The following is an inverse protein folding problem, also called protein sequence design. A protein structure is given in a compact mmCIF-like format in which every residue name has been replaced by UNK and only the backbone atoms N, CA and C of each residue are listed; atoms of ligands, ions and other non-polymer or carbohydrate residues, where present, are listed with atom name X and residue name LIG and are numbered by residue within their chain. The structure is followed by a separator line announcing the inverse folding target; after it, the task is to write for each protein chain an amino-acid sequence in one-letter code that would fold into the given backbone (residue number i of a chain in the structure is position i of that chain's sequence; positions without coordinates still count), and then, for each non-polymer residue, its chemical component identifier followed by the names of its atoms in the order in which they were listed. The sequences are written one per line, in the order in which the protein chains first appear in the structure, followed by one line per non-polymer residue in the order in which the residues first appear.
data_IF_197527398436
#
_entry.id   IF_197527398436
#
_cell.length_a   1.000
_cell.length_b   1.000
_cell.length_c   1.000
_cell.angle_alpha   90.00
_cell.angle_beta   90.00
_cell.angle_gamma   90.00
#
_symmetry.space_group_name_H-M   'P 1'
#
loop_
_entity.id
_entity.type
_entity.pdbx_description
1 polymer ?
#
# COMPACT_ATOMS: atom_id res chain seq x y z
N UNK A 1 -11.68 2.18 7.49
CA UNK A 1 -11.40 1.75 6.34
C UNK A 1 -11.03 0.11 6.37
N UNK A 2 -10.66 -0.32 5.21
CA UNK A 2 -10.23 -1.47 4.71
C UNK A 2 -9.24 -1.84 3.41
N UNK A 3 -9.56 -3.23 3.30
CA UNK A 3 -8.88 -3.41 1.79
C UNK A 3 -9.98 -3.56 0.70
N UNK A 4 -10.29 -2.26 0.29
CA UNK A 4 -11.62 -2.19 -0.52
C UNK A 4 -10.97 -2.29 -2.44
N UNK A 5 -11.97 -2.68 -3.08
CA UNK A 5 -11.60 -2.48 -4.61
C UNK A 5 -12.17 -1.08 -4.87
N UNK A 6 -12.69 0.03 -4.19
CA UNK A 6 -13.55 1.04 -4.86
C UNK A 6 -12.62 1.56 -5.80
N UNK A 7 -11.29 1.83 -5.88
CA UNK A 7 -10.56 1.93 -6.91
C UNK A 7 -10.68 1.61 -8.12
N UNK A 8 -10.54 0.33 -8.29
CA UNK A 8 -10.72 -0.35 -9.20
C UNK A 8 -12.33 -0.29 -9.75
N UNK A 9 -13.43 -0.05 -9.25
CA UNK A 9 -14.46 -0.37 -9.48
C UNK A 9 -15.07 0.63 -10.04
N UNK A 10 -14.75 1.68 -9.31
CA UNK A 10 -14.94 3.41 -9.70
C UNK A 10 -14.22 3.68 -11.13
N UNK A 11 -13.03 3.63 -11.39
CA UNK A 11 -12.84 3.49 -12.63
C UNK A 11 -13.42 2.57 -13.81
N UNK A 12 -14.06 1.09 -13.21
CA UNK A 12 -14.47 -0.04 -14.61
C UNK A 12 -13.30 -0.71 -14.40
N UNK A 13 -12.49 -0.90 -13.95
CA UNK A 13 -11.42 -2.14 -14.05
C UNK A 13 -11.30 -3.26 -13.11
N UNK A 14 -12.23 -4.68 -13.47
CA UNK A 14 -12.37 -5.13 -12.70
C UNK A 14 -11.31 -5.74 -12.24
N UNK A 15 -10.19 -6.40 -13.33
CA UNK A 15 -9.24 -7.30 -12.82
C UNK A 15 -7.88 -6.64 -13.44
N UNK A 16 -7.07 -5.64 -12.73
CA UNK A 16 -5.59 -5.25 -13.51
C UNK A 16 -4.70 -6.12 -13.82
N UNK A 17 -4.97 -7.40 -12.81
CA UNK A 17 -3.66 -8.21 -12.73
C UNK A 17 -3.86 -9.53 -13.57
N UNK A 18 -5.10 -9.69 -14.33
CA UNK A 18 -4.84 -10.91 -14.87
C UNK A 18 -5.24 -10.65 -16.60
N UNK A 19 -5.26 -8.80 -16.76
CA UNK A 19 -5.45 -8.49 -18.51
C UNK A 19 -4.58 -8.65 -19.25
N UNK A 20 -4.89 -9.42 -20.12
CA UNK A 20 -4.51 -9.89 -20.91
C UNK A 20 -3.80 -8.49 -22.19
N UNK A 21 -2.48 -8.70 -22.62
CA UNK A 21 -2.17 -7.26 -23.16
C UNK A 21 -2.58 -6.01 -23.63
N UNK A 22 -3.11 -6.73 -25.06
CA UNK A 22 -4.56 -5.81 -25.51
C UNK A 22 -5.48 -5.48 -24.76
N UNK A 23 -5.80 -5.79 -24.06
CA UNK A 23 -7.04 -5.16 -23.29
C UNK A 23 -6.49 -4.81 -22.16
N UNK A 24 -5.30 -4.80 -21.52
CA UNK A 24 -4.49 -4.04 -20.42
C UNK A 24 -4.47 -2.41 -21.08
N UNK A 25 -3.92 -2.62 -22.27
CA UNK A 25 -3.61 -1.18 -23.59
C UNK A 25 -4.78 -0.40 -23.90
N UNK A 26 -5.44 -1.12 -23.82
CA UNK A 26 -6.67 -0.88 -24.43
C UNK A 26 -7.90 0.10 -23.36
N UNK A 27 -7.57 -0.60 -21.61
CA UNK A 27 -7.79 -0.14 -20.74
C UNK A 27 -7.60 1.39 -20.39
N UNK A 28 -5.91 0.84 -20.86
CA UNK A 28 -4.93 2.11 -20.84
C UNK A 28 -5.17 3.57 -21.39
N UNK A 29 -5.03 3.28 -22.93
CA UNK A 29 -5.62 4.33 -23.81
C UNK A 29 -7.20 4.99 -23.35
N UNK A 30 -7.92 4.23 -23.06
CA UNK A 30 -9.38 4.75 -22.62
C UNK A 30 -9.14 5.46 -21.03
N UNK A 31 -8.65 5.40 -20.23
CA UNK A 31 -8.02 6.02 -19.13
C UNK A 31 -7.18 7.66 -19.61
N UNK A 32 -6.18 7.05 -20.21
CA UNK A 32 -5.60 8.67 -20.85
C UNK A 32 -6.87 9.55 -21.70
N UNK A 33 -7.55 8.99 -22.27
CA UNK A 33 -8.93 10.12 -22.79
C UNK A 33 -9.73 10.54 -22.31
N UNK A 34 -9.63 10.52 -20.54
CA UNK A 34 -10.15 10.80 -20.08
C UNK A 34 -10.07 12.70 -19.40
N UNK A 35 -11.18 13.34 -19.76
CA UNK A 35 -11.09 14.95 -19.23
C UNK A 35 -11.26 15.05 -17.87
N UNK A 36 -11.24 16.07 -17.46
CA UNK A 36 -11.20 16.56 -15.85
C UNK A 36 -12.90 16.16 -15.40
N UNK A 37 -13.71 16.40 -15.95
CA UNK A 37 -15.12 16.19 -15.60
C UNK A 37 -15.30 14.39 -15.67
N UNK A 38 -14.52 13.55 -16.45
CA UNK A 38 -14.95 12.42 -16.62
C UNK A 38 -14.29 11.64 -15.32
N UNK A 39 -12.73 12.57 -15.11
CA UNK A 39 -12.16 12.32 -13.58
C UNK A 39 -13.06 12.35 -12.23
N UNK A 40 -13.92 13.70 -12.34
CA UNK A 40 -13.92 14.45 -11.44
C UNK A 40 -15.67 13.49 -11.39
N UNK A 41 -16.41 12.83 -12.04
CA UNK A 41 -17.35 11.76 -12.03
C UNK A 41 -16.59 10.54 -11.36
N UNK A 42 -15.48 9.44 -11.03
CA UNK A 42 -14.99 8.59 -11.01
C UNK A 42 -14.82 9.09 -9.49
N UNK A 43 -13.69 10.18 -9.12
CA UNK A 43 -13.96 10.56 -7.82
C UNK A 43 -15.60 10.34 -6.82
N UNK A 44 -16.32 11.33 -7.51
CA UNK A 44 -17.94 10.96 -7.25
C UNK A 44 -18.02 9.92 -6.87
N UNK A 45 -17.84 8.73 -7.49
CA UNK A 45 -18.50 7.32 -7.47
C UNK A 45 -17.98 6.94 -6.19
N UNK A 46 -16.33 6.86 -6.30
CA UNK A 46 -15.66 6.24 -5.20
C UNK A 46 -16.33 6.84 -3.67
N UNK A 47 -16.25 8.00 -3.76
CA UNK A 47 -16.81 8.54 -2.35
C UNK A 47 -18.24 8.18 -2.20
N UNK A 48 -18.90 8.06 -3.18
CA UNK A 48 -20.49 7.03 -2.76
C UNK A 48 -20.71 6.21 -2.25
N UNK A 49 -19.25 5.46 -2.68
CA UNK A 49 -18.68 4.06 -2.00
C UNK A 49 -18.57 3.87 -0.66
N UNK A 50 -17.81 4.59 -0.30
CA UNK A 50 -17.37 5.55 0.87
C UNK A 50 -18.24 5.67 2.03
N UNK A 51 -18.97 6.59 1.75
CA UNK A 51 -19.85 6.73 2.67
C UNK A 51 -21.14 6.10 2.73
N UNK A 52 -21.33 4.48 1.96
CA UNK A 52 -22.20 3.34 2.03
C UNK A 52 -21.53 2.66 3.41
N UNK A 53 -20.27 2.55 3.35
CA UNK A 53 -19.69 2.02 4.55
C UNK A 53 -19.34 2.87 5.52
N UNK A 54 -19.36 4.00 5.72
CA UNK A 54 -19.03 5.15 7.06
C UNK A 54 -19.81 5.52 7.38
N UNK A 55 -20.96 4.42 8.15
CA UNK A 55 -21.87 4.63 8.91
C UNK A 55 -21.91 5.55 10.18
N UNK A 56 -20.35 6.10 10.46
CA UNK A 56 -20.36 6.41 11.86
C UNK A 56 -19.93 7.96 11.44
N UNK A 57 -20.15 8.41 9.45
CA UNK A 57 -20.15 9.60 9.40
C UNK A 57 -18.73 10.36 10.05
N UNK A 58 -17.86 9.91 9.61
CA UNK A 58 -16.22 10.24 10.10
C UNK A 58 -15.99 11.54 8.99
N UNK A 59 -15.16 11.92 9.18
CA UNK A 59 -14.47 13.00 8.51
C UNK A 59 -13.36 12.87 7.45
N UNK A 60 -12.86 11.98 8.33
CA UNK A 60 -11.61 11.18 7.84
C UNK A 60 -12.04 9.81 7.21
N UNK A 61 -11.32 9.26 6.14
CA UNK A 61 -11.10 7.91 6.14
C UNK A 61 -9.77 7.68 5.41
N UNK A 62 -9.59 5.93 4.97
CA UNK A 62 -8.38 5.31 5.29
C UNK A 62 -9.12 4.13 4.19
N UNK A 63 -8.48 4.61 3.09
CA UNK A 63 -8.34 3.35 2.46
C UNK A 63 -6.99 2.38 1.67
N UNK A 64 -7.44 1.24 2.48
CA UNK A 64 -5.70 0.41 2.42
C UNK A 64 -5.97 -0.75 1.80
N UNK A 65 -5.39 -0.75 0.05
CA UNK A 65 -5.60 -2.08 -1.06
C UNK A 65 -4.07 -1.92 -0.92
N UNK A 66 -3.34 -2.92 -0.82
CA UNK A 66 -1.91 -3.60 -1.27
C UNK A 66 -1.72 -2.47 -2.43
N UNK A 67 -2.80 -3.30 -3.80
CA UNK A 67 -2.16 -3.42 -4.90
C UNK A 67 -2.58 -1.37 -5.18
N UNK A 68 -3.21 -0.70 -4.57
CA UNK A 68 -3.33 0.71 -5.10
C UNK A 68 -1.79 1.61 -5.33
N UNK A 69 -1.01 1.07 -5.18
CA UNK A 69 0.33 1.32 -5.37
C UNK A 69 0.51 1.38 -6.95
N UNK A 70 0.07 0.52 -7.94
CA UNK A 70 -0.05 0.58 -9.16
C UNK A 70 -0.85 1.99 -9.88
N UNK A 71 -1.61 2.64 -8.76
CA UNK A 71 -2.75 3.49 -9.70
C UNK A 71 -3.02 4.85 -8.76
N UNK A 72 -1.66 5.03 -8.07
CA UNK A 72 -1.70 6.38 -7.59
C UNK A 72 -1.58 7.42 -8.28
N UNK A 73 -0.94 7.44 -9.95
CA UNK A 73 -1.38 8.62 -10.69
C UNK A 73 -2.98 8.43 -10.94
N UNK A 74 -3.93 7.81 -11.20
CA UNK A 74 -5.06 7.35 -11.28
C UNK A 74 -5.93 7.73 -9.58
N UNK A 75 -5.45 7.75 -9.05
CA UNK A 75 -5.93 7.76 -7.57
C UNK A 75 -5.92 9.64 -7.61
N UNK A 76 -4.68 10.23 -7.74
CA UNK A 76 -4.44 11.70 -7.49
C UNK A 76 -5.65 12.28 -8.63
N UNK A 77 -6.02 11.82 -9.97
CA UNK A 77 -6.79 11.76 -10.80
C UNK A 77 -8.06 12.60 -10.23
N UNK A 78 -8.56 10.83 -9.74
CA UNK A 78 -10.19 11.32 -9.12
C UNK A 78 -10.34 11.94 -7.82
N UNK A 79 -8.81 12.00 -7.31
CA UNK A 79 -9.17 12.39 -5.76
C UNK A 79 -7.93 13.56 -5.71
N UNK A 80 -7.46 14.70 -5.94
CA UNK A 80 -7.27 15.23 -5.92
C UNK A 80 -6.58 15.46 -4.00
N UNK A 81 -7.55 15.78 -3.92
CA UNK A 81 -7.17 16.22 -2.32
C UNK A 81 -6.81 15.15 -1.14
N UNK A 82 -6.56 13.76 -2.27
CA UNK A 82 -6.10 12.86 -1.31
C UNK A 82 -4.61 12.76 -1.18
N UNK A 83 -4.74 12.21 -0.06
CA UNK A 83 -3.30 12.58 0.88
C UNK A 83 -2.49 10.46 1.09
N UNK A 84 -1.77 10.81 -0.06
CA UNK A 84 -0.72 9.04 -0.04
C UNK A 84 0.24 8.87 0.93
N UNK A 85 -0.10 7.86 1.63
CA UNK A 85 0.75 7.25 2.19
C UNK A 85 1.40 5.92 2.24
N UNK A 86 2.83 5.93 1.27
CA UNK A 86 3.65 4.88 0.77
C UNK A 86 4.06 4.02 2.24
N UNK A 87 3.77 3.19 2.75
CA UNK A 87 4.61 1.97 3.83
C UNK A 87 5.99 1.24 3.09
N UNK A 88 6.81 1.51 3.65
CA UNK A 88 7.68 0.46 3.08
C UNK A 88 8.89 -0.12 4.38
N UNK A 89 9.41 -1.03 3.95
CA UNK A 89 10.29 -1.47 4.50
C UNK A 89 11.63 -2.22 4.27
N UNK A 90 13.09 -2.69 4.64
CA UNK A 90 13.83 -3.09 4.32
C UNK A 90 13.45 -4.54 2.72
N UNK A 91 13.89 -4.22 1.98
CA UNK A 91 13.93 -5.36 0.76
C UNK A 91 13.57 -6.69 1.16
N UNK A 92 15.10 -7.35 2.12
CA UNK A 92 15.17 -8.58 2.74
C UNK A 92 14.12 -9.18 3.66
N UNK A 93 13.54 -8.16 4.91
CA UNK A 93 12.62 -7.85 5.41
C UNK A 93 11.20 -8.67 5.13
N UNK A 94 11.06 -7.40 3.85
CA UNK A 94 9.65 -7.37 3.65
C UNK A 94 9.63 -8.72 2.06
N UNK A 95 10.79 -9.11 1.40
CA UNK A 95 9.97 -10.54 0.90
C UNK A 95 10.18 -11.32 1.45
N UNK A 96 11.35 -11.75 2.13
CA UNK A 96 11.36 -12.70 3.99
C UNK A 96 9.34 -13.06 4.03
N UNK A 97 9.39 -12.18 4.23
CA UNK A 97 7.91 -12.34 4.95
C UNK A 97 7.35 -12.53 4.12
N UNK A 98 6.87 -12.30 2.91
CA UNK A 98 6.18 -12.84 1.93
C UNK A 98 6.54 -14.59 1.65
N UNK A 99 7.74 -14.81 1.51
CA UNK A 99 7.97 -16.04 0.98
C UNK A 99 7.59 -16.95 1.97
N UNK A 100 7.92 -16.51 3.17
CA UNK A 100 7.44 -16.97 4.73
C UNK A 100 6.32 -17.90 4.91
N UNK A 101 4.81 -16.92 4.33
CA UNK A 101 3.90 -17.03 4.34
C UNK A 101 3.00 -17.61 3.20
N UNK A 102 2.03 -18.29 3.71
CA UNK A 102 1.02 -19.11 3.09
C UNK A 102 -0.34 -18.16 2.67
N UNK A 103 -0.63 -17.84 1.26
CA UNK A 103 -1.38 -17.15 0.90
C UNK A 103 -3.01 -17.91 0.69
N UNK A 104 -4.05 -17.41 0.91
CA UNK A 104 -5.44 -18.54 0.35
C UNK A 104 -5.90 -18.17 -0.63
N UNK A 105 -5.48 -17.22 -1.08
CA UNK A 105 -6.19 -16.59 -2.38
C UNK A 105 -5.23 -16.25 -3.43
N UNK A 106 -5.54 -16.41 -4.59
CA UNK A 106 -5.12 -16.74 -5.97
C UNK A 106 -4.30 -15.39 -6.18
N UNK A 107 -3.17 -14.71 -7.29
CA UNK A 107 -2.80 -13.69 -7.62
C UNK A 107 -1.13 -13.81 -6.72
N UNK A 108 -0.75 -14.46 -5.47
CA UNK A 108 -0.04 -14.40 -4.89
C UNK A 108 1.01 -15.26 -5.35
N UNK A 109 1.66 -16.41 -6.56
CA UNK A 109 1.99 -16.95 -7.06
C UNK A 109 3.48 -16.73 -7.20
N UNK A 110 3.65 -15.60 -7.32
CA UNK A 110 5.09 -14.72 -7.25
C UNK A 110 5.71 -14.74 -5.68
N UNK A 111 4.85 -15.20 -4.69
CA UNK A 111 5.64 -15.09 -2.86
C UNK A 111 6.51 -16.11 -2.57
N UNK A 112 6.35 -17.45 -4.01
CA UNK A 112 6.53 -19.14 -3.65
C UNK A 112 7.73 -18.96 -4.21
N UNK A 113 8.27 -18.13 -4.83
CA UNK A 113 9.66 -18.07 -5.62
C UNK A 113 10.88 -17.19 -5.41
N UNK A 114 11.74 -17.37 -5.55
CA UNK A 114 12.99 -16.66 -4.39
C UNK A 114 12.76 -15.17 -5.38
N UNK A 115 12.89 -15.58 -6.93
CA UNK A 115 13.16 -15.23 -8.66
C UNK A 115 12.01 -14.20 -9.07
N UNK A 116 11.13 -14.86 -9.16
CA UNK A 116 9.56 -13.61 -9.26
C UNK A 116 9.55 -12.64 -8.23
N UNK A 117 9.50 -13.08 -7.38
CA UNK A 117 9.21 -12.25 -5.89
C UNK A 117 9.93 -11.34 -5.93
N UNK A 118 11.58 -11.14 -6.08
CA UNK A 118 12.81 -10.47 -6.14
C UNK A 118 12.01 -9.49 -7.56
N UNK A 119 11.44 -10.10 -8.08
CA UNK A 119 11.72 -9.61 -9.98
C UNK A 119 10.52 -8.57 -9.56
N UNK A 120 9.29 -8.81 -8.92
CA UNK A 120 8.30 -8.23 -8.16
C UNK A 120 8.08 -7.07 -7.42
N UNK A 121 8.87 -7.25 -6.46
CA UNK A 121 9.36 -6.07 -5.49
C UNK A 121 10.57 -5.32 -6.35
N UNK A 122 10.90 -5.44 -7.23
CA UNK A 122 12.14 -4.33 -7.74
C UNK A 122 11.20 -4.08 -8.77
N UNK A 123 9.89 -4.41 -9.19
CA UNK A 123 9.11 -3.58 -10.54
C UNK A 123 8.28 -2.21 -9.29
N UNK A 124 7.74 -2.97 -8.45
CA UNK A 124 6.98 -2.27 -7.48
C UNK A 124 8.00 -1.06 -6.60
N UNK A 125 9.34 -1.23 -6.50
CA UNK A 125 9.94 0.18 -6.35
C UNK A 125 10.54 0.70 -7.17
N UNK A 126 10.39 0.25 -8.53
CA UNK A 126 10.48 1.40 -9.53
C UNK A 126 9.56 2.00 -10.04
N UNK A 127 8.17 1.59 -9.65
CA UNK A 127 6.58 2.24 -10.11
C UNK A 127 6.63 3.17 -9.08
N UNK A 128 6.78 2.90 -7.51
CA UNK A 128 6.82 3.98 -6.30
C UNK A 128 8.10 5.05 -6.54
N UNK A 129 8.87 5.12 -7.33
CA UNK A 129 9.98 5.80 -7.44
C UNK A 129 9.55 6.59 -8.13
N UNK A 130 8.67 6.44 -9.13
CA UNK A 130 8.17 7.12 -10.51
C UNK A 130 7.29 7.84 -9.50
N UNK A 131 5.92 7.41 -8.86
CA UNK A 131 5.12 8.16 -8.58
C UNK A 131 5.87 9.19 -7.73
N UNK A 132 6.76 9.16 -6.89
CA UNK A 132 7.38 10.55 -6.02
C UNK A 132 7.45 10.82 -6.78
N UNK A 133 8.34 10.32 -7.70
CA UNK A 133 8.88 11.88 -8.53
C UNK A 133 7.86 12.52 -9.44
N UNK A 134 6.92 11.94 -9.50
CA UNK A 134 5.54 12.57 -10.28
C UNK A 134 4.82 13.30 -9.50
N UNK A 135 4.41 12.94 -8.55
CA UNK A 135 3.03 13.39 -7.38
C UNK A 135 3.84 13.64 -6.57
N UNK A 136 5.34 13.94 -5.95
CA UNK A 136 6.11 14.67 -5.13
C UNK A 136 5.86 14.77 -3.91
N UNK A 137 5.75 15.84 -3.16
CA UNK A 137 4.86 15.51 -1.40
C UNK A 137 3.12 15.72 -1.55
N UNK A 138 3.13 15.21 -2.68
CA UNK A 138 1.98 14.38 -2.29
C UNK A 138 1.55 12.68 -1.86
N UNK A 139 2.78 12.23 -1.69
CA UNK A 139 3.10 11.17 -1.38
C UNK A 139 4.59 11.16 0.02
N UNK A 140 3.63 10.67 0.96
CA UNK A 140 4.51 10.82 2.17
C UNK A 140 5.08 9.30 2.25
N UNK A 141 6.56 9.17 2.40
CA UNK A 141 7.02 8.01 2.35
C UNK A 141 7.48 7.32 3.81
N UNK A 142 6.87 6.73 4.20
CA UNK A 142 6.76 5.94 5.57
C UNK A 142 7.89 4.89 5.65
N UNK A 143 8.80 4.69 6.58
CA UNK A 143 9.65 3.63 6.72
C UNK A 143 9.31 3.08 7.61
N UNK A 144 9.34 1.51 8.05
CA UNK A 144 8.82 0.70 9.01
C UNK A 144 9.64 0.68 9.94
N UNK A 145 11.08 0.81 9.54
CA UNK A 145 12.24 0.76 10.98
C UNK A 145 12.13 2.11 11.79
N UNK A 146 11.96 3.41 10.33
CA UNK A 146 12.07 4.59 10.66
C UNK A 146 10.58 4.86 12.23
N UNK A 147 9.68 4.00 11.79
CA UNK A 147 8.63 4.07 12.59
C UNK A 147 9.24 3.32 13.66
N UNK A 148 9.84 2.15 13.78
CA UNK A 148 10.07 1.63 15.16
C UNK A 148 11.10 2.24 15.53
N UNK A 149 11.75 2.74 15.12
CA UNK A 149 13.23 3.55 16.06
C UNK A 149 12.66 4.61 16.93
N UNK A 150 11.56 5.15 16.11
CA UNK A 150 11.12 6.70 16.43
C UNK A 150 9.75 6.94 16.16
N UNK A 151 8.41 6.37 17.13
CA UNK A 151 7.40 6.03 16.69
C UNK A 151 6.68 7.29 16.63
N UNK A 152 6.96 8.23 17.99
CA UNK A 152 6.37 9.47 18.21
C UNK A 152 6.68 10.20 16.89
N UNK A 153 7.73 10.47 16.66
CA UNK A 153 8.41 11.75 15.81
C UNK A 153 7.82 11.33 14.63
N UNK A 154 8.08 9.81 13.72
CA UNK A 154 7.50 9.80 12.65
C UNK A 154 5.41 9.80 12.30
N UNK A 155 4.86 9.27 13.66
CA UNK A 155 3.71 9.23 13.54
C UNK A 155 3.38 11.32 13.54
N UNK A 156 3.83 11.92 14.38
CA UNK A 156 3.90 13.55 14.17
C UNK A 156 4.05 13.89 12.52
N UNK A 157 5.23 13.53 11.93
CA UNK A 157 5.31 13.88 10.47
C UNK A 157 4.24 13.15 9.93
N UNK A 158 3.91 12.25 9.96
CA UNK A 158 2.74 11.51 9.54
C UNK A 158 0.99 12.36 9.62
N UNK A 159 1.12 12.76 10.59
CA UNK A 159 -0.01 13.57 10.76
C UNK A 159 -0.13 14.72 10.46
N UNK A 160 0.89 15.06 10.22
CA UNK A 160 1.14 16.95 9.40
C UNK A 160 1.00 16.63 8.17
N UNK A 161 1.47 15.29 7.83
CA UNK A 161 1.07 15.12 6.28
C UNK A 161 -0.23 15.24 5.82
N UNK A 162 -0.85 14.50 6.50
CA UNK A 162 -2.32 14.09 6.57
C UNK A 162 -3.13 15.49 6.61
N UNK A 163 -3.36 16.41 7.76
CA UNK A 163 -3.58 17.54 8.10
C UNK A 163 -4.61 17.25 9.62
N UNK A 164 -3.90 16.07 9.93
CA UNK A 164 -4.68 15.63 11.40
C UNK A 164 -3.92 16.14 12.26
N UNK A 165 -4.59 16.69 13.33
CA UNK A 165 -3.78 16.77 14.63
C UNK A 165 -3.17 15.75 15.65
N UNK A 166 -2.28 15.85 16.58
CA UNK A 166 -1.67 15.16 17.24
C UNK A 166 -3.05 14.53 18.77
N UNK A 167 -2.76 13.43 18.48
CA UNK A 167 -3.62 12.93 19.64
C UNK A 167 -2.60 11.40 20.38
N UNK A 168 -2.49 11.53 21.34
CA UNK A 168 -1.54 10.67 22.32
C UNK A 168 -2.09 8.77 21.87
N UNK A 169 -3.44 8.60 21.80
CA UNK A 169 -3.89 7.50 21.67
C UNK A 169 -3.30 6.85 19.98
N UNK A 170 -2.75 7.84 19.12
CA UNK A 170 -1.91 7.02 18.01
C UNK A 170 -0.69 6.60 18.53
N UNK A 171 -0.43 6.31 19.67
CA UNK A 171 0.69 5.62 20.67
C UNK A 171 0.20 4.20 20.88
N UNK A 172 -0.95 4.55 21.14
CA UNK A 172 -1.32 3.39 21.46
C UNK A 172 -2.38 2.45 20.76
N UNK A 173 -2.32 2.59 19.16
CA UNK A 173 -3.11 1.90 18.39
C UNK A 173 -3.62 0.64 18.48
N UNK A 174 -2.41 -0.11 19.55
CA UNK A 174 -3.04 -1.49 19.94
C UNK A 174 -4.01 -1.79 20.78
N UNK A 175 -4.37 -0.74 21.41
CA UNK A 175 -5.66 -0.77 22.48
C UNK A 175 -7.09 -0.65 21.57
N UNK A 176 -7.00 -0.34 20.69
CA UNK A 176 -7.83 -0.33 19.28
C UNK A 176 -9.05 -1.43 18.96
N UNK A 177 -9.87 -1.55 19.50
CA UNK A 177 -10.89 -2.49 19.45
C UNK A 177 -11.43 -3.15 18.24
N UNK A 178 -10.67 -2.41 17.11
CA UNK A 178 -11.42 -2.34 15.66
C UNK A 178 -11.23 -3.50 14.75
N UNK A 179 -12.13 -4.53 14.36
CA UNK A 179 -11.77 -5.73 12.98
C UNK A 179 -10.69 -5.61 12.66
N UNK A 180 -9.86 -6.77 12.82
CA UNK A 180 -8.86 -6.73 11.56
C UNK A 180 -8.66 -8.42 10.67
N UNK A 181 -9.06 -8.08 9.92
CA UNK A 181 -9.16 -9.32 9.08
C UNK A 181 -8.23 -9.64 8.11
N UNK A 182 -7.16 -9.24 8.82
CA UNK A 182 -5.51 -9.74 7.81
C UNK A 182 -4.78 -11.16 8.52
N UNK A 183 -3.58 -11.38 7.86
CA UNK A 183 -2.56 -11.71 8.44
C UNK A 183 -1.98 -11.49 9.86
N UNK A 184 -1.81 -10.14 9.87
CA UNK A 184 -1.16 -9.45 11.25
C UNK A 184 -2.22 -9.21 12.37
N UNK A 185 -3.39 -9.50 12.24
CA UNK A 185 -4.47 -9.78 13.47
C UNK A 185 -3.67 -9.41 14.74
N UNK A 186 -2.90 -10.64 14.86
CA UNK A 186 -2.04 -10.51 16.07
C UNK A 186 -0.91 -9.70 16.46
N UNK A 187 -0.11 -9.10 14.98
CA UNK A 187 0.55 -8.08 15.40
C UNK A 187 0.11 -6.64 15.64
N UNK A 188 -0.99 -6.58 15.29
CA UNK A 188 -1.91 -4.85 15.51
C UNK A 188 -2.18 -4.82 16.65
N UNK A 189 -2.29 -5.69 17.39
CA UNK A 189 -2.71 -5.81 19.01
C UNK A 189 -1.70 -5.78 20.17
N UNK A 190 -0.78 -5.69 19.55
CA UNK A 190 0.80 -5.41 20.28
C UNK A 190 1.30 -4.38 20.36
N UNK A 191 2.24 -3.52 21.03
CA UNK A 191 2.72 -2.42 20.52
C UNK A 191 4.00 -2.90 19.71
N UNK A 192 4.27 -1.73 18.87
CA UNK A 192 5.55 -2.06 18.20
C UNK A 192 6.64 -2.29 18.52
N UNK A 193 7.32 -3.41 17.94
CA UNK A 193 8.44 -4.06 18.29
C UNK A 193 9.02 -4.67 17.23
N UNK A 194 10.89 -4.84 17.37
CA UNK A 194 11.62 -4.99 16.53
C UNK A 194 12.07 -6.38 16.37
N UNK A 195 10.94 -7.64 16.62
CA UNK A 195 11.54 -8.89 16.55
C UNK A 195 11.43 -9.77 15.52
N UNK A 196 10.70 -8.70 14.29
CA UNK A 196 10.80 -9.10 13.15
C UNK A 196 11.83 -8.81 11.71
N UNK A 197 12.48 -7.69 12.77
CA UNK A 197 13.55 -7.26 12.19
C UNK A 197 14.75 -8.03 11.78
N UNK A 198 15.44 -8.35 10.53
CA UNK A 198 17.01 -9.53 10.34
C UNK A 198 16.40 -10.50 10.70
N UNK A 199 14.59 -11.20 10.97
CA UNK A 199 14.64 -12.92 10.70
C UNK A 199 15.49 -13.79 9.78
N UNK A 200 15.64 -12.60 8.68
CA UNK A 200 16.01 -13.53 6.97
C UNK A 200 17.40 -13.83 7.64
N UNK A 201 18.23 -13.42 7.90
CA UNK A 201 19.74 -13.77 8.52
C UNK A 201 19.61 -14.87 8.64
N UNK A 202 19.04 -15.85 9.62
CA UNK A 202 18.68 -17.01 10.08
C UNK A 202 18.65 -17.43 9.15
N UNK A 203 18.49 -17.25 7.76
CA UNK A 203 17.86 -17.99 6.73
C UNK A 203 18.41 -17.85 5.21
N UNK A 204 19.59 -17.05 5.72
CA UNK A 204 21.15 -16.42 4.95
C UNK A 204 21.27 -17.48 3.46
N UNK A 205 21.77 -18.51 4.01
CA UNK A 205 22.33 -19.15 2.80
C UNK A 205 21.20 -20.21 2.09
N UNK A 206 19.64 -20.08 2.57
CA UNK A 206 18.83 -20.66 1.57
C UNK A 206 18.30 -19.12 0.96
N UNK A 207 18.41 -17.90 1.05
CA UNK A 207 17.76 -17.17 0.13
C UNK A 207 19.15 -16.05 -0.76
N UNK A 208 20.21 -16.95 -1.05
CA UNK A 208 21.13 -16.20 -1.55
C UNK A 208 20.21 -15.74 -3.40
N UNK A 209 19.49 -16.58 -3.34
CA UNK A 209 19.42 -15.37 -4.61
C UNK A 209 18.46 -14.25 -4.75
N UNK A 210 17.80 -14.22 -3.51
CA UNK A 210 16.99 -12.99 -3.22
C UNK A 210 17.93 -12.39 -3.03
N UNK A 211 18.55 -12.07 -2.23
CA UNK A 211 19.85 -11.24 -2.00
C UNK A 211 20.30 -10.44 -2.63
N UNK A 212 20.87 -11.89 -4.06
CA UNK A 212 21.36 -10.91 -5.46
C UNK A 212 20.42 -9.99 -6.13
N UNK A 213 19.63 -10.78 -6.03
CA UNK A 213 18.51 -9.65 -6.94
C UNK A 213 17.39 -8.77 -6.37
N UNK A 214 17.33 -8.07 -5.09
CA UNK A 214 16.50 -7.20 -4.76
C UNK A 214 17.11 -6.04 -4.82
N UNK A 215 16.35 -4.87 -4.75
CA UNK A 215 16.83 -3.55 -4.71
C UNK A 215 16.02 -3.27 -3.35
N UNK A 216 17.29 -1.60 -3.01
CA UNK A 216 16.60 -1.29 -2.24
C UNK A 216 15.54 0.21 -2.15
N UNK A 217 14.28 0.59 -1.73
CA UNK A 217 14.03 1.81 -2.24
C UNK A 217 14.68 2.67 -1.27
N UNK A 218 15.61 3.86 -1.72
CA UNK A 218 16.45 4.62 -1.42
C UNK A 218 16.04 6.12 -2.50
#
# INVERSE_FOLDING_TARGET
GGELDYVRSSIGIDRIYDLEKEVADKTINQLLNFNDDEWAEKGKKYIKQIQNINTNHKSFFTDKMPHNFMMCGLIHKMLPQAKIVFCYRDAMNNCFSLYKNTFGTSGHGYSYDQTKLSKHYNLHVKLMKHWKNVLGDKIFLLKNESLIDDQKGVTAKLLKHCGLEWEDQCLEFYKTQRDVRTISIRQVRNPINKKSLGLWKNYADSLSEMQKSLKEFS
#
